data_IF_912809712535
#
_entry.id   IF_912809712535
#
_cell.length_a   1.000
_cell.length_b   1.000
_cell.length_c   1.000
_cell.angle_alpha   90.00
_cell.angle_beta   90.00
_cell.angle_gamma   90.00
#
_symmetry.space_group_name_H-M   'P 1'
#
loop_
_entity.id
_entity.type
_entity.pdbx_description
1 polymer ?
#
# COMPACT_ATOMS: atom_id res chain seq x y z
N UNK A 1 36.30 13.87 -21.85
CA UNK A 1 36.05 12.33 -21.41
C UNK A 1 34.08 12.44 -21.58
N UNK A 2 34.05 11.42 -23.09
CA UNK A 2 32.62 11.29 -23.64
C UNK A 2 32.25 10.08 -22.81
N UNK A 3 30.65 10.11 -22.40
CA UNK A 3 30.30 8.79 -22.34
C UNK A 3 30.21 7.51 -23.46
N UNK A 4 30.97 6.62 -22.83
CA UNK A 4 30.77 5.42 -23.83
C UNK A 4 29.32 4.66 -24.05
N UNK A 5 28.93 4.55 -25.26
CA UNK A 5 27.40 4.22 -25.89
C UNK A 5 27.45 2.62 -25.20
N UNK A 6 26.61 2.45 -23.93
CA UNK A 6 26.49 0.92 -23.70
C UNK A 6 26.64 0.21 -24.98
N UNK A 7 27.31 -1.15 -24.95
CA UNK A 7 26.94 -2.16 -25.20
C UNK A 7 26.39 -2.90 -26.42
N UNK A 8 25.87 -2.63 -27.68
CA UNK A 8 24.61 -3.64 -28.24
C UNK A 8 25.18 -5.01 -27.46
N UNK A 9 23.97 -5.24 -27.00
CA UNK A 9 23.77 -6.67 -26.42
C UNK A 9 24.08 -7.49 -27.94
N UNK A 10 24.80 -8.25 -28.32
CA UNK A 10 25.05 -9.30 -29.19
C UNK A 10 23.71 -10.58 -28.27
N UNK A 11 22.87 -10.71 -29.34
CA UNK A 11 21.81 -11.66 -29.15
C UNK A 11 23.19 -13.03 -28.98
N UNK A 12 22.89 -13.65 -28.20
CA UNK A 12 23.90 -14.91 -27.82
C UNK A 12 23.25 -15.87 -29.07
N UNK A 13 24.05 -15.83 -30.30
CA UNK A 13 23.68 -16.87 -31.13
C UNK A 13 23.99 -18.21 -30.57
N UNK A 14 22.98 -19.13 -30.52
CA UNK A 14 22.88 -20.54 -30.39
C UNK A 14 23.80 -21.40 -30.84
N UNK A 15 25.00 -21.73 -30.03
CA UNK A 15 26.30 -22.60 -30.96
C UNK A 15 25.46 -24.15 -31.37
N UNK A 16 24.46 -24.24 -31.21
CA UNK A 16 24.09 -25.52 -31.53
C UNK A 16 23.19 -25.23 -32.70
N UNK A 17 22.68 -23.93 -32.81
CA UNK A 17 21.42 -24.18 -33.86
C UNK A 17 21.48 -24.19 -35.57
N UNK A 18 21.32 -25.60 -36.00
CA UNK A 18 21.29 -25.93 -37.26
C UNK A 18 20.04 -25.64 -37.95
N UNK A 19 19.52 -24.69 -38.02
CA UNK A 19 17.73 -24.56 -38.50
C UNK A 19 18.43 -23.16 -39.49
N UNK A 20 17.48 -23.36 -40.72
CA UNK A 20 17.95 -22.20 -41.70
C UNK A 20 18.04 -20.73 -41.13
N UNK A 21 19.31 -20.08 -41.47
CA UNK A 21 19.40 -18.60 -40.72
C UNK A 21 18.09 -17.69 -41.50
N UNK A 22 17.05 -17.29 -40.59
CA UNK A 22 16.35 -16.18 -41.00
C UNK A 22 17.23 -14.66 -41.72
N UNK A 23 17.48 -15.11 -42.90
CA UNK A 23 18.17 -14.13 -44.14
C UNK A 23 17.71 -12.72 -43.39
N UNK A 24 17.77 -11.23 -42.60
CA UNK A 24 16.77 -10.00 -42.61
C UNK A 24 16.89 -10.14 -44.24
N UNK A 25 15.65 -9.65 -44.66
CA UNK A 25 14.66 -9.34 -45.87
C UNK A 25 15.43 -8.14 -46.20
N UNK A 26 16.48 -8.29 -47.60
CA UNK A 26 16.50 -6.42 -47.68
C UNK A 26 15.18 -5.83 -48.45
N UNK A 27 14.66 -4.62 -47.35
CA UNK A 27 13.47 -3.81 -47.53
C UNK A 27 13.68 -2.85 -48.84
N UNK A 28 13.63 -3.54 -50.36
CA UNK A 28 13.76 -2.86 -51.15
C UNK A 28 12.81 -3.13 -52.23
N UNK A 29 11.62 -2.50 -51.95
CA UNK A 29 10.63 -2.09 -53.20
C UNK A 29 9.72 -0.51 -53.07
N UNK A 30 9.96 0.44 -53.25
CA UNK A 30 8.91 1.42 -53.64
C UNK A 30 9.57 1.89 -55.23
N UNK A 31 7.94 1.73 -56.14
CA UNK A 31 8.49 2.07 -57.29
C UNK A 31 8.55 3.48 -57.28
N UNK A 32 9.44 3.80 -58.79
CA UNK A 32 9.63 4.97 -58.97
C UNK A 32 8.73 5.22 -60.16
N UNK A 33 8.03 6.55 -59.82
CA UNK A 33 6.87 7.07 -61.00
C UNK A 33 6.97 8.74 -60.77
N UNK A 34 7.95 9.50 -61.09
CA UNK A 34 7.71 10.81 -61.04
C UNK A 34 6.68 11.78 -61.79
N UNK A 35 5.72 12.05 -61.23
CA UNK A 35 5.34 13.53 -61.52
C UNK A 35 6.40 14.79 -61.30
N UNK A 36 6.66 15.22 -62.12
CA UNK A 36 7.35 16.43 -62.41
C UNK A 36 6.77 17.68 -61.27
N UNK A 37 7.17 17.99 -60.14
CA UNK A 37 6.64 19.54 -59.75
C UNK A 37 8.51 19.91 -60.21
N UNK A 38 8.55 21.16 -60.97
CA UNK A 38 10.04 22.14 -60.46
C UNK A 38 9.47 22.22 -59.18
N UNK A 39 11.02 23.10 -58.87
CA UNK A 39 10.92 23.72 -57.79
C UNK A 39 10.49 23.59 -56.12
N UNK A 40 11.57 22.75 -55.62
CA UNK A 40 12.02 23.07 -54.07
C UNK A 40 13.17 22.40 -54.01
N UNK A 41 14.27 22.97 -54.09
CA UNK A 41 15.48 22.54 -52.97
C UNK A 41 15.35 22.35 -52.04
N UNK A 42 14.81 22.05 -51.48
CA UNK A 42 14.51 21.33 -50.13
C UNK A 42 16.14 22.13 -49.08
N UNK A 43 15.44 23.00 -48.15
CA UNK A 43 15.90 24.31 -47.18
C UNK A 43 17.10 23.44 -46.66
N UNK A 44 18.33 23.67 -47.02
CA UNK A 44 19.33 22.60 -45.65
C UNK A 44 18.86 22.29 -44.20
N UNK A 45 19.04 21.47 -43.82
CA UNK A 45 18.24 21.20 -42.36
C UNK A 45 18.39 22.23 -41.17
N UNK A 46 19.63 22.49 -41.33
CA UNK A 46 20.23 23.68 -40.17
C UNK A 46 19.62 25.62 -40.59
N UNK A 47 19.30 25.66 -42.16
CA UNK A 47 18.55 27.13 -42.09
C UNK A 47 16.47 26.49 -41.90
N UNK A 48 16.15 25.27 -42.05
CA UNK A 48 14.85 24.64 -41.61
C UNK A 48 14.93 25.07 -39.93
N UNK A 49 15.92 24.97 -38.92
CA UNK A 49 16.21 24.73 -37.96
C UNK A 49 15.84 26.15 -37.29
N UNK A 50 17.13 27.09 -37.92
CA UNK A 50 17.22 28.30 -37.67
C UNK A 50 16.17 29.41 -37.83
N UNK A 51 15.19 28.94 -39.26
CA UNK A 51 13.35 29.95 -39.24
C UNK A 51 12.68 29.41 -38.18
N UNK A 52 12.73 27.77 -37.79
CA UNK A 52 11.84 27.46 -36.40
C UNK A 52 12.40 28.20 -35.43
N UNK A 53 13.25 28.26 -34.90
CA UNK A 53 14.02 29.14 -34.10
C UNK A 53 13.61 30.51 -33.76
N UNK A 54 13.45 31.28 -35.01
CA UNK A 54 12.95 32.78 -34.93
C UNK A 54 11.55 32.83 -34.94
N UNK A 55 10.63 31.87 -35.41
CA UNK A 55 9.27 32.05 -35.27
C UNK A 55 8.88 31.56 -33.81
N UNK A 56 9.59 31.21 -32.77
CA UNK A 56 9.60 30.42 -31.68
C UNK A 56 9.91 31.34 -30.88
N UNK A 57 10.88 32.35 -30.93
CA UNK A 57 11.22 33.36 -30.25
C UNK A 57 10.53 34.79 -30.33
N UNK A 58 9.87 34.75 -31.84
CA UNK A 58 8.43 35.83 -32.39
C UNK A 58 7.48 35.74 -31.38
N UNK A 59 6.85 34.49 -30.89
CA UNK A 59 5.88 33.95 -30.34
C UNK A 59 5.88 34.18 -29.08
N UNK A 60 7.39 34.28 -28.22
CA UNK A 60 7.50 34.41 -26.79
C UNK A 60 7.80 35.86 -26.42
N UNK A 61 8.09 36.78 -27.36
CA UNK A 61 8.64 38.11 -27.46
C UNK A 61 7.24 39.02 -27.21
N UNK A 62 6.14 38.21 -27.88
CA UNK A 62 4.41 38.68 -27.81
C UNK A 62 4.06 38.79 -26.87
N UNK A 63 3.96 37.47 -25.77
CA UNK A 63 3.91 37.24 -24.51
C UNK A 63 4.08 38.06 -23.80
N UNK A 64 5.16 38.74 -23.70
CA UNK A 64 6.01 39.14 -22.34
C UNK A 64 5.24 40.69 -22.79
N UNK A 65 4.63 41.16 -23.73
CA UNK A 65 4.18 42.17 -23.80
C UNK A 65 2.79 42.28 -23.27
N UNK A 66 1.89 41.23 -23.08
CA UNK A 66 1.08 41.16 -22.25
C UNK A 66 0.35 40.99 -21.24
N UNK A 67 1.45 40.07 -20.58
CA UNK A 67 1.89 39.85 -18.88
C UNK A 67 1.96 41.33 -18.64
N UNK A 68 2.39 42.40 -19.12
CA UNK A 68 2.80 43.86 -18.64
C UNK A 68 1.59 44.78 -18.23
N UNK A 69 0.25 44.40 -19.29
CA UNK A 69 -0.70 45.22 -18.52
C UNK A 69 -1.85 44.64 -17.20
N UNK A 70 -1.70 43.08 -17.03
CA UNK A 70 -2.57 43.00 -15.70
C UNK A 70 -2.24 43.58 -14.54
N UNK A 71 -1.25 44.44 -14.60
CA UNK A 71 -0.24 44.22 -13.42
C UNK A 71 -0.81 45.37 -12.41
N UNK A 72 -2.05 46.13 -12.88
CA UNK A 72 -2.80 47.19 -12.24
C UNK A 72 -3.62 47.13 -11.35
N UNK A 73 -4.53 45.70 -11.23
CA UNK A 73 -5.57 45.54 -10.42
C UNK A 73 -5.43 44.92 -8.80
N UNK A 74 -4.35 45.27 -8.33
CA UNK A 74 -3.81 44.55 -7.47
C UNK A 74 -3.92 45.05 -5.94
N UNK A 75 -5.04 46.17 -5.62
CA UNK A 75 -5.50 47.02 -4.32
C UNK A 75 -6.15 46.12 -3.49
N UNK A 76 -6.21 44.57 -3.64
CA UNK A 76 -6.75 43.79 -2.65
C UNK A 76 -6.26 43.08 -1.73
N UNK A 77 -4.92 43.68 -1.34
CA UNK A 77 -4.09 42.95 -0.59
C UNK A 77 -4.09 43.16 1.21
N UNK A 78 -4.68 44.49 1.44
CA UNK A 78 -4.79 45.09 2.74
C UNK A 78 -5.96 44.31 3.36
N UNK A 79 -7.21 43.91 2.78
CA UNK A 79 -8.11 43.47 3.68
C UNK A 79 -7.84 42.01 4.75
N UNK A 80 -6.85 41.03 3.90
CA UNK A 80 -6.14 40.28 4.26
C UNK A 80 -5.69 39.99 5.71
N UNK A 81 -4.87 41.16 6.22
CA UNK A 81 -4.28 41.50 7.47
C UNK A 81 -4.89 42.10 8.37
N UNK A 82 -6.38 42.50 8.15
CA UNK A 82 -7.12 43.26 9.17
C UNK A 82 -7.38 42.16 10.03
N UNK A 83 -7.60 42.29 11.38
CA UNK A 83 -8.07 41.75 12.60
C UNK A 83 -9.42 41.85 12.48
N UNK A 84 -10.13 40.44 12.46
CA UNK A 84 -11.57 40.31 12.88
C UNK A 84 -12.32 40.88 13.93
N UNK A 85 -13.18 41.95 14.11
CA UNK A 85 -13.76 42.01 15.29
C UNK A 85 -14.25 40.74 15.89
N UNK A 86 -14.17 40.61 17.14
CA UNK A 86 -14.05 39.02 18.04
C UNK A 86 -12.98 38.23 17.96
N UNK A 87 -11.99 38.36 17.29
CA UNK A 87 -10.85 37.80 17.23
C UNK A 87 -9.56 37.83 17.94
N UNK A 88 -9.08 36.92 18.74
CA UNK A 88 -8.03 36.60 19.75
C UNK A 88 -7.15 37.45 19.00
N UNK A 89 -5.99 37.99 19.46
CA UNK A 89 -5.01 38.45 18.69
C UNK A 89 -3.94 37.08 18.56
N UNK A 90 -4.07 36.01 19.52
CA UNK A 90 -3.56 34.50 18.95
C UNK A 90 -3.82 34.17 17.62
N UNK A 91 -5.35 34.01 17.16
CA UNK A 91 -5.70 33.37 16.42
C UNK A 91 -5.61 34.27 14.97
N UNK A 92 -5.12 35.20 15.38
CA UNK A 92 -4.84 36.69 13.80
C UNK A 92 -3.44 36.33 13.35
N UNK A 93 -2.78 36.14 14.35
CA UNK A 93 -1.05 35.53 13.91
C UNK A 93 -1.11 34.06 13.67
N UNK A 94 -1.91 32.84 14.40
CA UNK A 94 -2.01 31.81 13.70
C UNK A 94 -2.87 31.96 11.94
N UNK A 95 -3.87 32.64 11.55
CA UNK A 95 -4.19 32.76 10.42
C UNK A 95 -3.16 33.60 9.22
N UNK A 96 -2.39 34.78 9.53
CA UNK A 96 -1.35 35.04 9.11
C UNK A 96 -0.55 34.30 8.58
N UNK A 97 -0.11 33.55 9.56
CA UNK A 97 1.20 32.40 9.36
C UNK A 97 0.73 31.45 8.38
N UNK A 98 -0.74 30.79 8.69
CA UNK A 98 -1.24 29.92 7.59
C UNK A 98 -1.32 30.46 5.94
N UNK A 99 -1.61 31.46 6.11
CA UNK A 99 -1.74 31.98 4.86
C UNK A 99 -0.31 32.25 3.74
N UNK A 100 0.39 32.74 5.02
CA UNK A 100 2.26 33.07 4.36
C UNK A 100 2.14 31.58 4.20
N UNK A 101 2.40 30.69 4.84
CA UNK A 101 2.83 29.38 4.77
C UNK A 101 2.20 28.80 3.30
N UNK A 102 0.86 29.09 3.13
CA UNK A 102 0.35 28.37 1.44
C UNK A 102 0.73 29.23 0.75
N UNK A 103 0.79 30.63 0.84
CA UNK A 103 1.53 31.51 -0.38
C UNK A 103 3.05 30.89 -1.13
N UNK A 104 4.16 30.77 0.26
CA UNK A 104 5.58 30.52 -0.20
C UNK A 104 5.12 28.94 -0.96
N UNK A 105 3.98 28.14 -0.03
CA UNK A 105 4.06 26.82 -0.78
C UNK A 105 3.48 26.49 -2.00
N UNK A 106 2.92 27.96 -2.66
CA UNK A 106 2.16 27.52 -4.04
C UNK A 106 3.05 28.43 -4.61
N UNK A 107 3.92 29.57 -4.72
CA UNK A 107 5.42 29.87 -4.70
C UNK A 107 6.11 28.95 -5.34
N UNK A 108 6.35 28.20 -4.36
CA UNK A 108 7.04 26.67 -4.70
C UNK A 108 6.71 26.05 -5.68
N UNK A 109 5.46 25.98 -5.83
CA UNK A 109 5.01 24.75 -6.97
C UNK A 109 4.64 25.49 -7.79
N UNK A 110 4.74 26.73 -8.19
CA UNK A 110 4.61 27.24 -9.30
C UNK A 110 6.31 27.27 -10.09
N UNK A 111 7.17 27.56 -9.14
CA UNK A 111 8.25 27.40 -9.31
C UNK A 111 8.77 26.37 -10.08
N UNK A 112 8.72 24.87 -8.74
CA UNK A 112 8.76 24.06 -9.74
C UNK A 112 7.94 23.27 -11.08
N UNK A 113 7.99 23.64 -11.96
CA UNK A 113 7.58 23.15 -13.02
C UNK A 113 7.44 21.82 -13.59
N UNK A 114 6.66 20.78 -13.05
CA UNK A 114 7.35 19.97 -13.15
C UNK A 114 7.15 19.34 -14.76
N UNK A 115 7.59 18.46 -15.64
CA UNK A 115 7.98 18.17 -17.37
C UNK A 115 6.52 17.60 -17.35
N UNK A 116 6.16 18.20 -18.63
CA UNK A 116 4.72 17.19 -18.74
C UNK A 116 4.42 15.66 -18.81
N UNK A 117 5.97 15.22 -19.26
CA UNK A 117 5.61 13.49 -19.17
C UNK A 117 5.51 12.99 -17.81
N UNK A 118 6.11 13.81 -16.99
CA UNK A 118 6.22 12.85 -15.76
C UNK A 118 4.67 13.16 -14.98
N UNK A 119 4.12 14.51 -15.23
CA UNK A 119 2.85 14.87 -15.19
C UNK A 119 1.82 14.14 -15.42
N UNK A 120 1.96 13.85 -17.16
CA UNK A 120 1.34 12.37 -17.57
C UNK A 120 1.28 10.98 -16.95
N UNK A 121 2.44 10.85 -16.34
CA UNK A 121 2.91 9.78 -16.12
C UNK A 121 2.03 9.34 -14.63
N UNK A 122 1.91 10.27 -13.80
CA UNK A 122 1.96 10.24 -12.56
C UNK A 122 -0.02 10.42 -12.72
N UNK A 123 -0.93 10.89 -13.56
CA UNK A 123 -1.90 10.83 -13.80
C UNK A 123 -2.39 9.48 -14.52
N UNK A 124 -1.88 8.44 -15.61
CA UNK A 124 -1.87 7.60 -15.47
C UNK A 124 -1.61 6.17 -14.73
N UNK A 125 -0.47 6.65 -14.29
CA UNK A 125 -0.65 6.00 -12.93
C UNK A 125 -1.71 5.45 -11.76
N UNK A 126 -2.08 6.88 -11.03
CA UNK A 126 -3.29 6.90 -10.41
C UNK A 126 -4.85 6.75 -10.83
N UNK A 127 -4.91 6.67 -12.18
CA UNK A 127 -5.80 6.05 -13.06
C UNK A 127 -5.85 4.39 -12.98
N UNK A 128 -4.45 4.05 -13.53
CA UNK A 128 -4.32 2.64 -13.18
C UNK A 128 -4.47 1.58 -11.88
N UNK A 129 -4.32 2.70 -10.85
CA UNK A 129 -4.35 2.45 -9.59
C UNK A 129 -6.14 2.08 -8.89
N UNK A 130 -6.80 3.34 -9.60
CA UNK A 130 -8.59 3.35 -9.81
C UNK A 130 -8.98 2.21 -10.05
N UNK A 131 -8.52 1.98 -11.21
CA UNK A 131 -9.08 1.08 -12.09
C UNK A 131 -8.66 -0.58 -11.60
N UNK A 132 -7.50 -0.58 -11.40
CA UNK A 132 -7.52 -2.16 -10.76
C UNK A 132 -8.10 -2.50 -9.26
N UNK A 133 -8.79 -1.20 -8.82
CA UNK A 133 -9.20 -1.37 -7.21
C UNK A 133 -11.16 -1.64 -7.60
N UNK A 134 -11.17 -1.20 -8.67
CA UNK A 134 -12.56 -1.66 -9.06
C UNK A 134 -12.99 -2.44 -9.49
N UNK A 135 -11.78 -3.46 -10.38
CA UNK A 135 -11.64 -4.78 -10.57
C UNK A 135 -11.93 -5.33 -9.44
N UNK A 136 -11.15 -5.13 -8.36
CA UNK A 136 -10.67 -5.84 -7.59
C UNK A 136 -12.24 -6.19 -6.82
N UNK A 137 -13.17 -5.01 -6.48
CA UNK A 137 -14.28 -4.37 -6.28
C UNK A 137 -15.38 -5.79 -7.03
N UNK A 138 -15.20 -5.48 -8.24
CA UNK A 138 -16.13 -5.99 -9.53
C UNK A 138 -15.93 -7.40 -8.81
N UNK A 139 -14.46 -8.03 -8.95
CA UNK A 139 -14.27 -10.07 -8.66
C UNK A 139 -14.62 -10.38 -7.50
N UNK A 140 -14.61 -9.79 -6.24
CA UNK A 140 -14.80 -9.54 -4.54
C UNK A 140 -16.04 -10.07 -4.73
N UNK A 141 -17.07 -9.32 -5.34
CA UNK A 141 -18.35 -9.33 -5.42
C UNK A 141 -18.90 -10.78 -5.75
N UNK A 142 -18.33 -11.07 -7.24
CA UNK A 142 -18.55 -12.73 -7.60
C UNK A 142 -17.84 -13.94 -6.93
N UNK A 143 -16.98 -13.82 -6.14
CA UNK A 143 -15.91 -14.59 -5.47
C UNK A 143 -17.57 -14.99 -4.27
N UNK A 144 -17.73 -13.49 -3.53
CA UNK A 144 -17.97 -14.06 -2.00
C UNK A 144 -19.84 -15.16 -2.80
N UNK A 145 -20.24 -14.94 -3.53
CA UNK A 145 -21.48 -15.21 -4.39
C UNK A 145 -21.48 -16.65 -4.55
N UNK A 146 -20.05 -17.50 -4.68
CA UNK A 146 -19.97 -18.63 -5.47
C UNK A 146 -19.67 -19.98 -4.06
N UNK A 147 -20.58 -21.07 -3.68
CA UNK A 147 -20.13 -21.54 -2.06
C UNK A 147 -20.43 -22.80 -3.46
N UNK A 148 -18.61 -23.38 -3.40
CA UNK A 148 -18.42 -24.56 -4.01
C UNK A 148 -18.89 -25.50 -3.37
N UNK A 149 -20.33 -26.11 -3.41
CA UNK A 149 -20.73 -27.04 -2.41
C UNK A 149 -20.95 -28.27 -2.95
N UNK A 150 -20.03 -29.44 -3.23
CA UNK A 150 -20.98 -30.61 -3.76
C UNK A 150 -22.09 -31.07 -3.11
N UNK A 151 -23.28 -31.49 -4.40
CA UNK A 151 -24.01 -32.06 -4.05
C UNK A 151 -24.27 -33.25 -2.93
N UNK A 152 -25.12 -32.85 -1.37
CA UNK A 152 -25.11 -33.41 -0.58
C UNK A 152 -24.02 -33.20 0.49
N UNK A 153 -23.14 -32.19 0.41
CA UNK A 153 -23.00 -31.78 1.71
C UNK A 153 -23.46 -30.56 2.24
N UNK A 154 -23.96 -30.29 3.81
CA UNK A 154 -24.28 -29.52 4.50
C UNK A 154 -23.94 -28.67 4.63
N UNK A 155 -24.29 -27.44 4.35
CA UNK A 155 -22.94 -26.03 3.94
C UNK A 155 -22.94 -25.23 5.27
N UNK A 156 -23.69 -25.82 6.05
CA UNK A 156 -24.43 -25.15 7.51
C UNK A 156 -24.52 -26.09 8.52
N UNK A 157 -24.08 -27.04 8.17
CA UNK A 157 -24.07 -28.44 9.44
C UNK A 157 -23.50 -27.46 10.74
N UNK A 158 -24.31 -27.58 12.10
CA UNK A 158 -23.09 -27.73 13.96
C UNK A 158 -22.14 -28.45 13.60
N UNK A 159 -21.28 -27.98 14.30
CA UNK A 159 -19.91 -28.89 14.93
C UNK A 159 -20.30 -30.34 15.34
N UNK A 160 -19.84 -31.06 14.65
CA UNK A 160 -19.98 -32.42 15.60
C UNK A 160 -18.34 -32.47 16.26
N UNK A 161 -18.76 -32.99 17.51
CA UNK A 161 -17.96 -33.36 18.29
C UNK A 161 -17.39 -34.88 17.99
N UNK A 162 -16.24 -34.55 17.33
CA UNK A 162 -15.68 -36.19 17.06
C UNK A 162 -14.68 -36.56 17.96
N UNK A 163 -14.04 -35.29 18.78
CA UNK A 163 -12.69 -34.79 19.50
C UNK A 163 -13.18 -36.02 20.47
N UNK A 164 -11.92 -37.24 20.21
CA UNK A 164 -12.10 -37.89 21.13
C UNK A 164 -11.22 -36.92 22.41
N UNK A 165 -11.56 -37.59 23.68
CA UNK A 165 -11.02 -36.59 25.15
C UNK A 165 -9.87 -37.05 25.02
N UNK A 166 -8.76 -36.48 25.64
CA UNK A 166 -7.45 -36.51 25.45
C UNK A 166 -7.10 -37.40 26.48
N UNK A 167 -7.88 -37.85 27.23
CA UNK A 167 -7.25 -38.62 28.19
C UNK A 167 -8.42 -39.70 28.47
N UNK A 168 -8.89 -40.44 27.58
CA UNK A 168 -10.20 -41.13 27.48
C UNK A 168 -9.20 -42.41 26.88
N UNK A 169 -9.08 -44.01 27.43
CA UNK A 169 -8.79 -44.87 27.06
C UNK A 169 -9.46 -45.46 26.03
N UNK A 170 -8.83 -45.83 25.06
CA UNK A 170 -9.60 -46.84 24.00
C UNK A 170 -9.77 -47.77 24.66
N UNK A 171 -10.93 -47.53 25.51
CA UNK A 171 -11.54 -48.64 26.02
C UNK A 171 -12.39 -49.46 24.65
N UNK A 172 -12.18 -50.93 24.30
CA UNK A 172 -13.32 -51.46 23.37
C UNK A 172 -14.38 -51.47 24.31
N UNK A 173 -15.25 -51.42 23.98
CA UNK A 173 -16.91 -50.80 25.12
C UNK A 173 -16.94 -52.29 25.15
N UNK A 174 -16.80 -52.92 26.07
CA UNK A 174 -16.86 -54.47 26.01
C UNK A 174 -16.49 -55.63 26.50
N UNK A 175 -14.89 -55.42 26.74
CA UNK A 175 -14.23 -55.90 27.23
C UNK A 175 -13.52 -55.82 28.93
N UNK A 176 -14.67 -55.79 29.39
CA UNK A 176 -14.36 -56.17 30.73
C UNK A 176 -14.53 -57.57 30.86
N UNK A 177 -13.16 -58.20 31.55
CA UNK A 177 -13.16 -59.84 32.10
C UNK A 177 -14.28 -59.87 32.88
N UNK A 178 -14.72 -60.92 32.04
CA UNK A 178 -16.02 -61.66 33.00
C UNK A 178 -15.33 -61.99 34.48
N UNK A 179 -16.29 -61.71 35.41
CA UNK A 179 -15.85 -61.98 36.90
C UNK A 179 -15.42 -63.29 37.08
N UNK A 180 -15.60 -64.48 35.86
CA UNK A 180 -15.20 -65.83 36.20
C UNK A 180 -13.60 -65.86 36.00
N UNK A 181 -13.20 -64.87 34.55
CA UNK A 181 -11.87 -64.78 35.12
C UNK A 181 -11.04 -64.47 36.24
N UNK A 182 -12.07 -63.66 36.67
CA UNK A 182 -11.08 -63.29 38.30
C UNK A 182 -10.88 -64.49 39.37
N UNK A 183 -11.55 -65.77 39.38
CA UNK A 183 -11.97 -66.73 39.86
C UNK A 183 -10.71 -67.87 39.30
N UNK A 184 -10.44 -67.45 38.50
CA UNK A 184 -9.42 -68.58 37.54
C UNK A 184 -7.66 -68.23 37.79
N UNK A 185 -7.68 -68.38 38.16
CA UNK A 185 -5.65 -67.83 38.30
C UNK A 185 -5.16 -67.61 36.98
N UNK A 186 -4.89 -66.68 36.18
CA UNK A 186 -4.20 -66.62 35.20
C UNK A 186 -2.80 -65.99 35.31
N UNK A 187 -1.28 -66.58 35.12
CA UNK A 187 -0.31 -67.25 35.42
C UNK A 187 0.02 -65.56 34.12
N UNK A 188 1.13 -64.73 34.77
CA UNK A 188 1.54 -63.86 34.34
C UNK A 188 1.88 -62.69 33.30
N UNK A 189 2.24 -61.64 33.26
CA UNK A 189 3.72 -61.16 33.24
C UNK A 189 3.42 -59.02 33.10
N UNK A 190 4.12 -58.78 33.57
CA UNK A 190 4.97 -57.39 33.96
C UNK A 190 5.41 -56.44 33.11
N UNK A 191 4.97 -55.20 33.34
CA UNK A 191 6.14 -54.20 33.12
C UNK A 191 5.30 -52.73 33.15
N UNK A 192 4.78 -51.77 34.23
CA UNK A 192 5.96 -50.67 34.25
C UNK A 192 6.58 -49.56 33.37
N UNK A 193 6.17 -48.43 33.78
CA UNK A 193 6.68 -47.27 33.13
C UNK A 193 6.44 -46.12 34.20
N UNK A 194 7.59 -45.29 34.17
CA UNK A 194 7.78 -44.27 34.99
C UNK A 194 7.45 -43.06 34.74
N UNK A 195 7.04 -42.17 35.77
CA UNK A 195 7.56 -40.56 35.45
C UNK A 195 7.29 -39.15 34.49
N UNK A 196 6.92 -38.71 34.79
CA UNK A 196 6.92 -37.15 33.98
C UNK A 196 6.26 -36.27 34.47
N UNK A 197 6.92 -34.96 35.26
CA UNK A 197 6.30 -34.12 35.64
C UNK A 197 5.95 -33.08 34.79
N UNK A 198 5.00 -31.95 35.33
CA UNK A 198 4.45 -31.11 34.34
C UNK A 198 5.36 -29.56 33.64
N UNK A 199 5.33 -29.35 32.52
CA UNK A 199 5.72 -28.01 31.48
C UNK A 199 5.05 -26.98 31.52
N UNK A 200 5.45 -25.54 32.39
CA UNK A 200 4.78 -25.05 32.60
C UNK A 200 3.96 -23.76 31.19
N UNK A 201 3.13 -24.58 30.71
CA UNK A 201 3.12 -24.28 29.35
C UNK A 201 0.86 -23.82 29.32
N UNK A 202 1.27 -22.36 30.41
CA UNK A 202 -0.26 -22.19 30.59
C UNK A 202 -0.25 -20.65 29.83
N UNK A 203 1.15 -19.97 29.57
CA UNK A 203 0.85 -18.10 29.14
C UNK A 203 0.96 -18.48 27.48
N UNK A 204 -0.27 -18.05 26.50
CA UNK A 204 -0.10 -17.64 25.43
C UNK A 204 0.71 -16.48 24.96
N UNK A 205 1.58 -16.62 24.30
CA UNK A 205 2.60 -15.50 23.79
C UNK A 205 1.81 -14.19 23.16
N UNK A 206 1.89 -13.10 24.10
CA UNK A 206 0.83 -11.76 23.71
C UNK A 206 1.38 -11.52 22.15
N UNK A 207 1.05 -10.59 21.47
CA UNK A 207 1.86 -10.25 19.94
C UNK A 207 2.26 -9.26 20.48
N UNK A 208 3.07 -8.27 19.88
CA UNK A 208 3.85 -7.32 19.65
C UNK A 208 3.10 -6.54 19.56
N UNK A 209 3.02 -4.78 19.88
CA UNK A 209 2.14 -3.88 19.82
C UNK A 209 2.57 -3.08 18.12
N UNK A 210 3.70 -3.43 17.82
CA UNK A 210 4.01 -3.37 16.28
C UNK A 210 3.09 -4.15 15.14
N UNK A 211 2.23 -5.24 15.45
CA UNK A 211 1.90 -6.53 15.30
C UNK A 211 0.56 -6.35 14.96
N UNK A 212 -0.14 -5.35 16.09
CA UNK A 212 -1.78 -5.35 16.32
C UNK A 212 -2.46 -4.65 15.35
N UNK A 213 -3.76 -4.55 14.54
CA UNK A 213 -4.22 -3.70 13.97
C UNK A 213 -4.66 -2.60 14.81
N UNK A 214 -4.72 -1.63 14.29
CA UNK A 214 -4.94 0.11 14.61
C UNK A 214 -6.28 -0.46 16.32
N UNK A 215 -7.68 -0.81 15.21
CA UNK A 215 -8.14 -1.12 16.01
C UNK A 215 -7.87 -1.81 17.66
N UNK A 216 -7.24 -2.90 17.24
CA UNK A 216 -6.40 -3.63 18.79
C UNK A 216 -5.86 -2.88 19.56
N UNK A 217 -4.86 -2.26 18.72
CA UNK A 217 -3.75 -1.15 19.72
C UNK A 217 -4.84 0.02 20.42
N UNK A 218 -5.74 0.57 19.82
CA UNK A 218 -6.95 1.13 20.47
C UNK A 218 -7.55 0.72 21.70
N UNK A 219 -8.04 -0.63 21.37
CA UNK A 219 -8.45 -1.01 22.17
C UNK A 219 -7.61 -1.25 23.81
N UNK A 220 -6.28 -1.90 23.43
CA UNK A 220 -5.14 -2.01 24.26
C UNK A 220 -4.79 -0.55 24.94
N UNK A 221 -4.80 0.43 24.19
CA UNK A 221 -4.39 1.70 24.84
C UNK A 221 -6.15 2.09 25.90
N UNK A 222 -6.98 2.00 25.45
CA UNK A 222 -8.12 1.61 26.42
C UNK A 222 -8.20 1.11 27.65
N UNK A 223 -7.61 -0.14 27.63
CA UNK A 223 -7.23 -1.09 29.07
C UNK A 223 -6.62 -0.64 29.39
N UNK A 224 -5.17 -0.18 29.03
CA UNK A 224 -4.37 0.60 29.87
C UNK A 224 -4.37 1.62 30.32
N UNK A 225 -5.44 2.79 30.04
CA UNK A 225 -5.46 3.78 30.64
C UNK A 225 -6.74 3.79 31.95
N UNK A 226 -7.34 2.66 31.65
CA UNK A 226 -8.49 2.44 32.08
C UNK A 226 -7.82 1.58 33.69
N UNK A 227 -6.63 0.64 33.57
CA UNK A 227 -5.83 -0.15 34.67
C UNK A 227 -5.30 1.27 35.41
N UNK A 228 -4.57 2.07 34.53
CA UNK A 228 -3.57 3.15 35.46
C UNK A 228 -4.64 4.77 36.46
N UNK A 229 -6.00 4.70 35.51
CA UNK A 229 -6.65 5.29 36.62
C UNK A 229 -7.17 4.89 37.57
N UNK A 230 -7.60 3.13 37.43
CA UNK A 230 -7.99 2.39 38.61
C UNK A 230 -6.96 3.02 39.80
N UNK A 231 -5.85 2.02 39.22
CA UNK A 231 -4.52 1.99 40.40
C UNK A 231 -4.58 3.62 40.73
N UNK A 232 -4.67 4.89 40.09
CA UNK A 232 -5.02 6.28 41.01
C UNK A 232 -5.24 6.51 41.61
N UNK A 233 -6.80 5.95 41.95
CA UNK A 233 -8.18 6.10 42.38
C UNK A 233 -7.37 5.05 44.09
N UNK A 234 -7.03 3.75 43.81
CA UNK A 234 -6.59 3.36 44.41
C UNK A 234 -5.90 3.56 45.68
N UNK A 235 -4.57 4.36 45.09
CA UNK A 235 -3.32 4.75 45.21
C UNK A 235 -3.88 6.14 46.29
N UNK A 236 -4.64 6.51 45.74
CA UNK A 236 -5.08 7.96 46.42
C UNK A 236 -6.26 8.06 47.61
N UNK A 237 -6.79 6.43 47.55
CA UNK A 237 -7.31 6.00 48.75
C UNK A 237 -6.57 5.83 49.77
N UNK A 238 -5.87 5.02 49.76
CA UNK A 238 -4.74 4.45 50.64
C UNK A 238 -3.92 5.40 51.16
N UNK A 239 -3.94 6.73 50.43
CA UNK A 239 -3.25 7.86 51.04
C UNK A 239 -4.29 8.15 52.06
N UNK A 240 -4.96 8.57 51.75
CA UNK A 240 -5.82 9.28 52.83
C UNK A 240 -6.62 8.47 53.84
N UNK A 241 -6.68 7.35 53.53
CA UNK A 241 -6.73 6.18 55.10
C UNK A 241 -5.28 6.66 55.63
N UNK A 242 -4.50 6.61 55.66
CA UNK A 242 -3.33 6.56 55.92
C UNK A 242 -2.66 8.25 56.56
N UNK A 243 -3.34 9.36 56.42
CA UNK A 243 -3.51 10.40 56.48
C UNK A 243 -4.51 11.14 57.32
N UNK A 244 -5.53 10.31 57.55
CA UNK A 244 -6.94 9.99 58.45
C UNK A 244 -6.68 8.95 59.33
N UNK A 245 -5.61 8.53 59.92
CA UNK A 245 -5.22 7.92 60.98
C UNK A 245 -4.59 8.46 61.43
N UNK A 246 -3.92 10.01 61.37
CA UNK A 246 -3.41 10.71 62.40
C UNK A 246 -4.13 11.32 63.35
#
# INVERSE_FOLDING_TARGET
MGRMSRYKKIKSCDPFYKGPRKDSKPTSSKPLAKEEKLEEQGMPRAAKDLMKRQLIMKKTATKKKAEKKQKKTAQSGTKKFQRIPGESKKEYFMRIDQEATQEVAEALKASRKMRDGRKKHLRDRKEKIKEKKRLSEKNASFDLTKDDVRFGDVVMQPPSITAKPRKAAEANKGSKALLLHSLLPQKTKETNMQNRTPDNSGITKTKKRKHMSALEQEKADKDRKRAIMAYRMIRKQRRQEQDGIA
#
